data_IF_761626679982
#
_entry.id   IF_761626679982
#
_cell.length_a   1.000
_cell.length_b   1.000
_cell.length_c   1.000
_cell.angle_alpha   90.00
_cell.angle_beta   90.00
_cell.angle_gamma   90.00
#
_symmetry.space_group_name_H-M   'P 1'
#
loop_
_entity.id
_entity.type
_entity.pdbx_description
1 polymer ?
#
# COMPACT_ATOMS: atom_id res chain seq x y z
N UNK A 1 -55.76 -0.49 14.49
CA UNK A 1 -53.94 -0.45 15.10
C UNK A 1 -53.43 -1.38 13.33
N UNK A 2 -53.96 -1.47 12.34
CA UNK A 2 -53.08 -2.16 11.22
C UNK A 2 -53.05 -1.47 9.68
N UNK A 3 -53.10 -0.12 10.04
CA UNK A 3 -52.97 0.59 8.47
C UNK A 3 -51.25 1.40 8.69
N UNK A 4 -50.81 1.20 9.69
CA UNK A 4 -49.43 2.19 9.82
C UNK A 4 -48.27 1.26 9.58
N UNK A 5 -48.47 0.01 9.16
CA UNK A 5 -47.34 -0.93 9.31
C UNK A 5 -46.94 -1.07 7.74
N UNK A 6 -48.08 -1.27 6.47
CA UNK A 6 -48.02 -1.01 5.17
C UNK A 6 -47.21 0.51 4.79
N UNK A 7 -47.64 1.36 5.45
CA UNK A 7 -46.90 2.88 5.21
C UNK A 7 -45.73 2.73 5.31
N UNK A 8 -44.73 2.15 6.67
CA UNK A 8 -43.56 2.09 6.80
C UNK A 8 -42.52 1.22 5.75
N UNK A 9 -43.34 0.25 5.55
CA UNK A 9 -42.67 -0.66 4.36
C UNK A 9 -42.81 -0.45 2.62
N UNK A 10 -43.79 0.54 2.67
CA UNK A 10 -43.25 1.14 1.22
C UNK A 10 -42.51 2.34 1.36
N UNK A 11 -41.63 2.81 2.94
CA UNK A 11 -41.09 4.21 2.36
C UNK A 11 -39.78 3.33 2.48
N UNK A 12 -39.49 2.43 3.45
CA UNK A 12 -38.54 1.62 3.57
C UNK A 12 -38.07 1.02 1.70
N UNK A 13 -39.08 0.47 1.16
CA UNK A 13 -38.88 -0.15 0.12
C UNK A 13 -38.66 1.35 -1.27
N UNK A 14 -39.27 2.19 -0.87
CA UNK A 14 -38.44 3.20 -1.62
C UNK A 14 -37.36 4.28 -0.97
N UNK A 15 -36.81 3.99 -0.08
CA UNK A 15 -35.56 4.51 0.23
C UNK A 15 -34.30 3.18 -0.78
N UNK A 16 -34.41 1.95 -0.69
CA UNK A 16 -33.76 1.26 -1.44
C UNK A 16 -33.53 1.46 -2.73
N UNK A 17 -34.80 1.80 -3.46
CA UNK A 17 -34.68 1.98 -4.97
C UNK A 17 -33.75 3.19 -5.74
N UNK A 18 -33.34 4.03 -4.26
CA UNK A 18 -32.61 5.24 -4.74
C UNK A 18 -30.76 4.81 -4.61
N UNK A 19 -30.28 3.70 -4.67
CA UNK A 19 -29.73 3.14 -4.88
C UNK A 19 -28.42 2.63 -5.80
N UNK A 20 -29.34 3.03 -6.93
CA UNK A 20 -28.97 2.56 -8.74
C UNK A 20 -28.03 3.40 -8.77
N UNK A 21 -26.81 2.97 -8.14
CA UNK A 21 -25.48 4.34 -8.98
C UNK A 21 -25.42 3.79 -10.40
N UNK A 22 -25.43 5.05 -11.15
CA UNK A 22 -25.55 4.43 -12.50
C UNK A 22 -23.60 3.46 -13.12
N UNK A 23 -23.97 2.30 -13.03
CA UNK A 23 -22.26 1.87 -13.40
C UNK A 23 -21.68 2.81 -14.80
N UNK A 24 -21.46 4.08 -14.50
CA UNK A 24 -20.41 4.45 -15.66
C UNK A 24 -19.55 3.66 -15.24
N UNK A 25 -18.87 3.33 -17.04
CA UNK A 25 -17.79 2.78 -17.27
C UNK A 25 -16.53 3.64 -16.92
N UNK A 26 -15.88 2.96 -15.79
CA UNK A 26 -14.85 3.67 -15.08
C UNK A 26 -13.73 4.14 -16.46
N UNK A 27 -13.95 5.82 -16.01
CA UNK A 27 -12.63 5.96 -17.32
C UNK A 27 -11.42 5.64 -17.32
N UNK A 28 -10.33 5.56 -17.60
CA UNK A 28 -8.87 5.37 -17.69
C UNK A 28 -8.60 6.09 -16.10
N UNK A 29 -9.25 7.98 -17.09
CA UNK A 29 -8.66 9.22 -16.07
C UNK A 29 -8.99 8.49 -14.48
N UNK A 30 -10.23 8.38 -13.88
CA UNK A 30 -11.08 8.03 -12.82
C UNK A 30 -10.47 6.72 -12.11
N UNK A 31 -9.90 5.69 -12.63
CA UNK A 31 -8.78 4.67 -12.24
C UNK A 31 -7.82 5.00 -11.90
N UNK A 32 -6.83 6.28 -13.02
CA UNK A 32 -5.79 6.69 -12.14
C UNK A 32 -5.41 7.49 -11.00
N UNK A 33 -6.57 8.12 -10.76
CA UNK A 33 -7.01 9.15 -9.62
C UNK A 33 -7.32 8.31 -8.56
N UNK A 34 -8.29 6.92 -8.64
CA UNK A 34 -8.40 6.15 -8.13
C UNK A 34 -6.93 5.36 -6.94
N UNK A 35 -6.23 4.78 -8.20
CA UNK A 35 -5.30 4.27 -8.50
C UNK A 35 -4.07 5.41 -7.51
N UNK A 36 -3.91 6.56 -7.77
CA UNK A 36 -3.15 7.10 -6.90
C UNK A 36 -3.34 7.79 -5.29
N UNK A 37 -4.67 7.31 -4.85
CA UNK A 37 -5.25 7.14 -3.22
C UNK A 37 -5.31 5.56 -2.70
N UNK A 38 -5.07 4.76 -3.55
CA UNK A 38 -5.21 3.20 -3.11
C UNK A 38 -4.50 2.23 -3.58
N UNK A 39 -3.04 2.53 -4.46
CA UNK A 39 -2.43 1.88 -4.76
C UNK A 39 -1.25 1.71 -3.69
N UNK A 40 -1.55 0.46 -2.90
CA UNK A 40 -0.33 0.35 -1.90
C UNK A 40 0.84 0.24 -2.24
N UNK A 41 1.95 -0.11 -3.15
CA UNK A 41 2.86 0.22 -4.05
C UNK A 41 3.20 1.31 -4.14
N UNK A 42 2.45 2.21 -4.70
CA UNK A 42 2.66 3.76 -4.93
C UNK A 42 2.71 4.31 -3.72
N UNK A 43 2.10 4.27 -2.67
CA UNK A 43 1.87 5.07 -1.70
C UNK A 43 3.36 4.40 -0.69
N UNK A 44 3.77 3.32 -0.88
CA UNK A 44 4.94 2.89 0.02
C UNK A 44 6.13 3.84 -0.90
N UNK A 45 5.98 4.20 -1.78
CA UNK A 45 7.21 4.52 -2.71
C UNK A 45 7.11 5.95 -2.37
N UNK A 46 5.57 6.77 -1.90
CA UNK A 46 5.78 7.93 -1.58
C UNK A 46 6.70 8.31 -0.33
N UNK A 47 6.20 7.26 0.69
CA UNK A 47 6.57 7.58 2.01
C UNK A 47 8.33 7.08 2.15
N UNK A 48 8.60 6.33 1.40
CA UNK A 48 9.84 6.18 1.12
C UNK A 48 10.89 7.34 0.76
N UNK A 49 10.35 8.06 -0.48
CA UNK A 49 10.22 9.09 -1.37
C UNK A 49 10.65 10.35 0.08
N UNK A 50 9.72 10.71 1.02
CA UNK A 50 9.45 11.19 1.76
C UNK A 50 10.30 11.11 2.76
N UNK A 51 10.75 9.97 3.63
CA UNK A 51 11.70 9.12 4.24
C UNK A 51 13.17 10.05 3.91
N UNK A 52 13.67 9.11 2.81
CA UNK A 52 14.51 9.46 1.91
C UNK A 52 15.00 10.93 2.22
N UNK A 53 13.77 11.86 1.52
CA UNK A 53 14.17 13.53 1.87
C UNK A 53 14.90 13.99 2.98
N UNK A 54 14.89 13.29 4.59
CA UNK A 54 15.43 13.55 5.87
C UNK A 54 16.21 13.33 5.84
N UNK A 55 16.87 12.38 4.88
CA UNK A 55 18.69 12.31 4.64
C UNK A 55 19.73 13.36 4.71
N UNK A 56 19.00 14.30 3.96
CA UNK A 56 19.88 16.02 3.94
C UNK A 56 19.65 16.87 4.89
N UNK A 57 18.51 16.66 6.10
CA UNK A 57 18.95 17.24 6.82
C UNK A 57 19.38 16.47 8.21
N UNK A 58 19.55 15.29 8.18
CA UNK A 58 20.17 14.70 8.86
C UNK A 58 21.85 14.72 8.83
N UNK A 59 22.13 14.94 7.38
CA UNK A 59 23.62 15.04 6.52
C UNK A 59 23.73 16.27 7.43
N UNK A 60 23.29 17.53 7.30
CA UNK A 60 23.33 18.86 7.74
C UNK A 60 22.60 19.04 8.94
N UNK A 61 22.57 18.18 10.09
CA UNK A 61 22.67 18.29 11.56
C UNK A 61 23.92 18.13 11.87
N UNK A 62 25.16 17.22 11.60
CA UNK A 62 26.16 17.38 11.89
C UNK A 62 27.13 18.49 11.30
N UNK A 63 27.00 19.60 10.76
CA UNK A 63 27.56 20.75 11.17
C UNK A 63 26.51 21.68 11.65
N UNK A 64 25.69 21.14 12.02
CA UNK A 64 25.15 22.11 13.38
C UNK A 64 25.47 21.98 15.02
N UNK A 65 25.14 22.87 15.61
CA UNK A 65 25.61 23.19 17.37
C UNK A 65 24.98 21.31 17.69
N UNK A 66 25.23 20.92 18.13
CA UNK A 66 25.32 19.28 19.25
C UNK A 66 24.81 19.81 20.73
N UNK A 67 23.55 20.03 21.45
CA UNK A 67 23.45 20.30 22.74
C UNK A 67 22.96 18.72 23.33
N UNK A 68 24.04 18.14 24.46
CA UNK A 68 23.49 17.23 25.20
C UNK A 68 23.36 17.20 26.39
N UNK A 69 22.71 16.92 27.15
CA UNK A 69 22.72 16.59 28.41
C UNK A 69 22.94 14.89 28.92
N UNK A 70 23.47 14.74 29.94
CA UNK A 70 23.94 13.36 30.43
C UNK A 70 23.84 13.37 31.46
N UNK A 71 22.71 12.53 32.47
CA UNK A 71 22.77 12.32 34.11
C UNK A 71 23.23 10.83 34.18
N UNK A 72 24.41 10.81 35.28
CA UNK A 72 24.52 9.46 35.33
C UNK A 72 24.78 9.66 37.16
N UNK A 73 24.33 8.49 38.08
CA UNK A 73 23.91 7.53 38.85
C UNK A 73 25.10 6.82 39.37
N UNK A 74 25.99 6.57 40.25
CA UNK A 74 26.72 5.58 40.49
C UNK A 74 26.64 5.19 42.01
N UNK A 75 26.49 3.96 42.27
CA UNK A 75 26.84 3.84 43.60
C UNK A 75 27.85 3.15 44.22
N UNK A 76 28.79 2.73 44.78
CA UNK A 76 29.95 2.33 44.89
C UNK A 76 30.07 2.01 46.34
N UNK A 77 30.42 0.40 45.62
CA UNK A 77 30.46 -0.65 47.46
C UNK A 77 31.70 -0.77 47.76
N UNK A 78 32.58 -0.93 48.63
CA UNK A 78 33.78 -1.50 48.85
C UNK A 78 34.65 -1.39 50.59
N UNK A 79 35.48 -1.92 50.41
CA UNK A 79 36.67 -1.47 52.01
C UNK A 79 37.47 -0.79 51.50
N UNK A 80 37.76 0.03 52.47
CA UNK A 80 38.85 1.20 52.78
C UNK A 80 39.93 0.23 53.59
N UNK A 81 41.41 0.52 53.26
CA UNK A 81 42.23 -0.17 54.52
C UNK A 81 43.01 1.17 54.54
N UNK A 82 43.29 1.84 55.95
CA UNK A 82 43.75 2.81 56.04
C UNK A 82 44.95 2.59 57.19
N UNK A 83 45.90 2.49 56.95
CA UNK A 83 47.68 2.28 57.99
C UNK A 83 47.89 3.49 58.88
N UNK A 84 47.79 3.28 59.68
CA UNK A 84 47.79 5.17 61.03
C UNK A 84 49.52 5.14 60.69
N UNK A 85 50.19 6.26 60.96
CA UNK A 85 51.49 6.05 61.06
C UNK A 85 52.25 5.29 62.29
N UNK A 86 51.57 4.16 62.46
CA UNK A 86 52.21 3.38 63.59
C UNK A 86 51.83 1.71 63.30
N UNK A 87 51.63 1.73 61.71
CA UNK A 87 51.67 0.95 60.85
C UNK A 87 50.24 -0.11 61.06
N UNK A 88 49.21 0.31 61.94
CA UNK A 88 48.64 -0.42 62.00
C UNK A 88 47.37 -0.12 61.04
N UNK A 89 47.25 -1.53 60.66
CA UNK A 89 45.45 -1.06 59.13
C UNK A 89 44.16 -1.30 60.00
N UNK A 90 43.57 -0.27 59.65
CA UNK A 90 41.96 -0.46 59.97
C UNK A 90 41.47 -0.06 58.43
N UNK A 91 40.54 -1.53 58.74
CA UNK A 91 39.98 -1.25 57.46
C UNK A 91 38.25 -1.38 57.63
N UNK A 92 37.91 -0.43 57.09
CA UNK A 92 36.30 -0.18 57.28
C UNK A 92 35.54 -0.22 55.78
N UNK A 93 34.16 -0.46 55.50
CA UNK A 93 33.56 -0.26 55.10
C UNK A 93 33.39 1.38 54.21
N UNK A 94 33.12 0.95 52.42
CA UNK A 94 32.98 2.52 52.14
C UNK A 94 31.79 2.47 51.21
N UNK A 95 31.06 3.42 51.53
CA UNK A 95 29.60 3.09 50.26
C UNK A 95 29.73 4.88 49.88
N UNK A 96 30.06 4.67 48.46
CA UNK A 96 28.94 5.89 48.82
C UNK A 96 28.37 6.50 47.28
N UNK A 97 27.85 7.20 46.72
CA UNK A 97 26.88 7.45 45.58
C UNK A 97 27.34 8.60 45.15
N UNK A 98 27.50 8.55 44.06
CA UNK A 98 27.77 9.88 42.96
C UNK A 98 26.72 10.11 41.90
N UNK A 99 26.24 11.33 41.60
CA UNK A 99 25.79 12.24 40.74
C UNK A 99 26.25 12.52 40.00
N UNK A 100 26.20 12.73 39.04
CA UNK A 100 26.85 13.99 37.95
C UNK A 100 25.71 13.89 36.85
N UNK A 101 25.70 15.20 36.36
CA UNK A 101 24.90 16.01 35.44
C UNK A 101 25.86 17.21 34.81
N UNK A 102 26.09 16.71 33.49
CA UNK A 102 26.67 16.99 32.52
C UNK A 102 25.92 17.69 31.17
N UNK A 103 26.14 19.01 30.94
CA UNK A 103 26.05 19.68 29.89
C UNK A 103 26.57 19.91 29.19
N UNK A 104 26.40 19.99 27.82
CA UNK A 104 27.67 19.82 26.68
C UNK A 104 27.36 20.61 25.42
N UNK A 105 27.74 21.36 24.49
CA UNK A 105 27.65 22.33 23.94
C UNK A 105 28.99 21.87 22.38
N UNK A 106 28.60 20.81 21.44
CA UNK A 106 29.83 21.23 20.82
C UNK A 106 29.39 21.57 19.28
N UNK A 107 29.81 22.69 18.86
CA UNK A 107 29.75 23.16 17.33
C UNK A 107 31.09 22.65 16.18
N UNK A 108 30.90 22.12 15.72
CA UNK A 108 32.48 21.94 14.39
C UNK A 108 31.89 23.11 13.82
N UNK A 109 33.57 23.73 13.80
CA UNK A 109 33.70 24.96 13.01
C UNK A 109 34.26 24.84 11.85
N UNK A 110 35.03 23.76 11.50
CA UNK A 110 35.32 22.90 10.37
C UNK A 110 35.47 21.63 10.43
N UNK A 111 34.94 20.67 9.51
CA UNK A 111 34.81 19.01 9.85
C UNK A 111 34.80 18.85 8.43
N UNK A 112 35.67 19.15 7.28
CA UNK A 112 35.63 18.11 6.35
C UNK A 112 34.03 16.89 5.99
N UNK A 113 34.45 16.03 6.92
CA UNK A 113 33.87 14.33 6.77
C UNK A 113 32.29 14.83 7.35
N UNK A 114 31.68 15.91 8.01
CA UNK A 114 30.63 16.36 8.75
C UNK A 114 29.96 17.41 7.16
N UNK A 115 30.78 17.94 6.31
CA UNK A 115 30.63 18.32 5.08
C UNK A 115 30.28 17.42 3.80
N UNK A 116 31.30 16.29 3.88
CA UNK A 116 30.65 15.27 2.96
C UNK A 116 29.58 14.61 3.53
N UNK A 117 29.74 14.34 4.82
CA UNK A 117 28.22 13.56 5.02
C UNK A 117 26.67 14.17 4.73
N UNK A 118 27.11 15.99 4.64
CA UNK A 118 26.14 16.40 4.13
C UNK A 118 25.77 16.02 2.77
N UNK A 119 26.85 16.26 1.84
CA UNK A 119 26.49 16.31 0.64
C UNK A 119 26.07 14.59 0.09
N UNK A 120 26.72 13.99 0.66
CA UNK A 120 25.71 12.38 0.33
C UNK A 120 24.31 12.63 1.22
N UNK A 121 24.15 13.12 2.09
CA UNK A 121 22.44 12.99 2.53
C UNK A 121 21.53 14.13 1.53
N UNK A 122 22.80 14.82 0.89
CA UNK A 122 21.60 15.16 -0.58
C UNK A 122 21.65 14.43 -1.83
N UNK A 123 22.91 13.73 -1.84
CA UNK A 123 22.49 12.99 -3.01
C UNK A 123 21.77 11.96 -2.84
N UNK A 124 21.49 11.11 -1.91
CA UNK A 124 20.42 10.19 -1.52
C UNK A 124 18.75 10.86 -1.14
N UNK A 125 18.47 12.23 -0.97
CA UNK A 125 18.08 12.71 -0.86
C UNK A 125 17.22 12.81 -2.83
N UNK A 126 18.15 13.30 -3.61
CA UNK A 126 18.05 13.16 -4.93
C UNK A 126 17.35 11.64 -5.46
N UNK A 127 18.39 10.65 -4.80
CA UNK A 127 17.82 9.49 -5.35
C UNK A 127 16.84 9.16 -5.08
N UNK A 128 16.35 9.31 -3.81
CA UNK A 128 14.76 8.53 -3.30
C UNK A 128 13.51 9.33 -4.27
N UNK A 129 13.59 10.68 -4.77
CA UNK A 129 13.34 11.68 -5.80
C UNK A 129 13.32 10.75 -6.98
N UNK A 130 14.23 10.66 -7.73
CA UNK A 130 14.19 9.89 -9.06
C UNK A 130 13.42 8.27 -8.87
N UNK A 131 14.15 7.69 -7.60
CA UNK A 131 13.57 6.23 -7.81
C UNK A 131 11.55 6.55 -7.42
N UNK A 132 11.27 7.35 -6.96
CA UNK A 132 9.40 8.19 -6.21
C UNK A 132 9.24 8.22 -8.10
N UNK A 133 9.89 9.22 -8.54
CA UNK A 133 9.78 8.97 -9.80
C UNK A 133 9.56 7.72 -10.91
N UNK A 134 10.28 7.21 -10.97
CA UNK A 134 10.20 5.73 -11.51
C UNK A 134 9.04 4.78 -11.34
N UNK A 135 8.94 4.82 -9.89
CA UNK A 135 7.97 4.32 -9.15
C UNK A 135 6.51 5.20 -9.89
N UNK A 136 6.46 6.04 -9.91
CA UNK A 136 5.18 6.98 -10.44
C UNK A 136 5.12 6.09 -11.66
N UNK A 137 5.63 6.62 -12.74
CA UNK A 137 5.87 6.13 -14.37
C UNK A 137 5.38 4.37 -14.05
N UNK A 138 5.76 3.51 -13.07
CA UNK A 138 5.41 1.78 -13.09
C UNK A 138 3.66 2.09 -12.89
N UNK A 139 3.39 2.58 -11.68
CA UNK A 139 2.04 2.82 -11.71
C UNK A 139 1.38 2.39 -12.81
N UNK A 140 1.76 3.92 -13.56
CA UNK A 140 0.77 4.20 -15.05
C UNK A 140 0.49 2.62 -15.62
N UNK A 141 2.03 2.37 -16.11
CA UNK A 141 1.59 1.36 -17.23
C UNK A 141 1.13 -0.40 -16.23
N UNK A 142 1.17 -0.45 -15.24
CA UNK A 142 0.08 -1.30 -14.54
C UNK A 142 -0.71 -0.90 -14.65
N UNK A 143 -1.23 0.24 -14.35
CA UNK A 143 -2.99 0.61 -14.43
C UNK A 143 -3.65 0.51 -15.77
N UNK A 144 -2.64 0.93 -16.75
CA UNK A 144 -2.73 0.62 -18.37
C UNK A 144 -3.12 -0.63 -18.88
N UNK A 145 -2.09 -1.71 -18.39
CA UNK A 145 -2.18 -3.00 -18.58
C UNK A 145 -3.48 -3.62 -18.32
N UNK A 146 -3.75 -3.38 -16.59
CA UNK A 146 -4.72 -3.80 -15.68
C UNK A 146 -6.46 -3.18 -16.44
N UNK A 147 -6.07 -2.25 -16.81
CA UNK A 147 -7.41 -1.89 -17.39
C UNK A 147 -7.73 -2.14 -18.92
N UNK A 148 -6.39 -2.36 -19.72
CA UNK A 148 -6.95 -2.86 -21.08
C UNK A 148 -7.17 -4.33 -20.56
N UNK A 149 -6.93 -4.95 -19.95
CA UNK A 149 -7.19 -6.70 -19.42
C UNK A 149 -8.49 -6.48 -19.06
N UNK A 150 -9.27 -5.86 -18.40
CA UNK A 150 -10.21 -6.03 -18.04
C UNK A 150 -11.33 -5.28 -19.60
N UNK A 151 -10.92 -4.36 -19.74
CA UNK A 151 -11.88 -4.27 -21.55
C UNK A 151 -11.54 -5.48 -21.73
N UNK A 152 -10.72 -5.90 -22.59
CA UNK A 152 -10.68 -7.67 -22.78
C UNK A 152 -11.93 -8.67 -22.81
N UNK A 153 -11.59 -8.74 -21.07
CA UNK A 153 -12.34 -9.48 -20.33
C UNK A 153 -13.99 -9.28 -20.98
N UNK A 154 -14.02 -7.68 -20.77
CA UNK A 154 -15.89 -7.75 -21.21
C UNK A 154 -15.88 -7.85 -22.72
N UNK A 155 -15.15 -8.31 -23.40
CA UNK A 155 -14.91 -7.93 -24.83
C UNK A 155 -15.13 -9.20 -25.04
N UNK A 156 -14.38 -9.98 -24.53
CA UNK A 156 -14.90 -11.85 -24.68
C UNK A 156 -15.91 -12.54 -23.86
N UNK A 157 -16.21 -11.85 -22.57
CA UNK A 157 -17.71 -12.38 -22.23
C UNK A 157 -18.86 -11.80 -23.26
N UNK A 158 -18.94 -10.45 -23.97
CA UNK A 158 -20.02 -9.64 -24.93
C UNK A 158 -19.73 -10.83 -26.13
N UNK A 159 -18.56 -11.66 -26.64
CA UNK A 159 -18.39 -12.25 -27.63
C UNK A 159 -18.69 -13.61 -27.23
N UNK A 160 -18.28 -14.72 -26.40
CA UNK A 160 -19.44 -15.53 -26.14
C UNK A 160 -20.82 -15.67 -25.32
N UNK A 161 -21.81 -14.18 -25.47
CA UNK A 161 -22.65 -14.46 -25.32
C UNK A 161 -22.90 -14.31 -26.60
N UNK A 162 -22.77 -13.51 -27.69
CA UNK A 162 -22.99 -13.52 -29.17
C UNK A 162 -23.07 -14.60 -29.69
N UNK A 163 -22.34 -15.72 -28.98
CA UNK A 163 -22.12 -17.24 -29.56
C UNK A 163 -23.26 -17.64 -29.23
N UNK A 164 -23.02 -17.86 -28.08
CA UNK A 164 -24.42 -18.49 -27.43
C UNK A 164 -25.74 -18.43 -27.79
N UNK A 165 -26.39 -17.03 -28.17
CA UNK A 165 -27.36 -16.53 -28.72
C UNK A 165 -27.55 -16.95 -29.77
N UNK A 166 -26.10 -16.79 -30.53
CA UNK A 166 -26.66 -17.54 -32.50
C UNK A 166 -26.56 -19.00 -32.38
N UNK A 167 -25.58 -19.50 -31.47
CA UNK A 167 -26.06 -21.15 -31.42
C UNK A 167 -27.41 -21.60 -30.72
N UNK A 168 -27.89 -21.07 -30.22
CA UNK A 168 -29.63 -21.29 -29.82
C UNK A 168 -30.38 -21.14 -30.86
N UNK A 169 -30.87 -19.76 -31.85
CA UNK A 169 -31.49 -19.37 -32.85
C UNK A 169 -30.59 -21.02 -33.93
N UNK A 170 -29.81 -21.11 -34.63
CA UNK A 170 -29.44 -22.28 -34.94
C UNK A 170 -29.95 -23.64 -34.74
N UNK A 171 -29.75 -23.93 -33.15
CA UNK A 171 -30.61 -25.00 -32.52
C UNK A 171 -32.04 -25.08 -32.86
N UNK A 172 -32.59 -23.96 -32.86
CA UNK A 172 -34.70 -23.35 -32.75
C UNK A 172 -34.34 -23.56 -34.53
N UNK A 173 -33.51 -23.08 -35.10
CA UNK A 173 -33.71 -23.46 -36.85
C UNK A 173 -33.95 -24.96 -37.28
N UNK A 174 -32.96 -25.39 -36.74
CA UNK A 174 -32.51 -27.11 -36.90
C UNK A 174 -34.16 -27.70 -36.77
N UNK A 175 -34.52 -27.75 -35.18
CA UNK A 175 -35.69 -28.39 -35.10
C UNK A 175 -36.52 -28.13 -35.30
N UNK A 176 -37.04 -26.86 -35.99
CA UNK A 176 -38.18 -26.41 -36.98
C UNK A 176 -37.97 -27.47 -38.42
N UNK A 177 -36.29 -27.23 -39.24
CA UNK A 177 -36.46 -27.87 -40.30
C UNK A 177 -36.51 -29.57 -39.88
N UNK A 178 -35.92 -30.00 -39.10
CA UNK A 178 -36.65 -31.56 -39.04
C UNK A 178 -37.90 -32.30 -38.87
N UNK A 179 -38.70 -30.67 -38.23
CA UNK A 179 -40.26 -31.04 -38.42
C UNK A 179 -41.12 -30.96 -39.21
N UNK A 180 -40.27 -29.94 -40.58
CA UNK A 180 -40.76 -29.94 -41.54
C UNK A 180 -40.45 -31.30 -42.40
N UNK A 181 -39.78 -32.18 -42.15
CA UNK A 181 -39.04 -32.83 -43.11
C UNK A 181 -37.78 -32.49 -43.63
N UNK A 182 -37.42 -31.41 -43.41
CA UNK A 182 -36.34 -30.59 -44.41
C UNK A 182 -34.65 -30.80 -43.87
N UNK A 183 -34.72 -31.38 -42.75
CA UNK A 183 -33.37 -31.01 -41.88
C UNK A 183 -33.56 -32.85 -41.27
N UNK A 184 -31.98 -32.88 -40.66
CA UNK A 184 -31.22 -34.16 -40.16
C UNK A 184 -31.55 -34.37 -38.80
N UNK A 185 -31.72 -35.45 -38.06
CA UNK A 185 -31.68 -35.25 -36.56
C UNK A 185 -30.12 -35.43 -36.28
N UNK A 186 -29.04 -35.57 -37.32
CA UNK A 186 -27.72 -35.49 -37.04
C UNK A 186 -27.47 -33.79 -36.84
N UNK A 187 -27.88 -32.91 -37.63
CA UNK A 187 -27.78 -31.38 -37.52
C UNK A 187 -28.38 -30.87 -36.29
N UNK A 188 -29.63 -31.50 -35.98
CA UNK A 188 -29.79 -30.95 -34.01
C UNK A 188 -29.30 -31.54 -33.31
N UNK A 189 -28.73 -32.70 -33.36
CA UNK A 189 -27.76 -33.34 -32.18
C UNK A 189 -26.13 -32.41 -32.25
N UNK A 190 -25.79 -31.98 -33.63
CA UNK A 190 -24.64 -31.73 -33.39
C UNK A 190 -24.84 -29.94 -33.02
N UNK A 191 -25.96 -29.11 -33.42
CA UNK A 191 -25.92 -28.07 -32.90
C UNK A 191 -26.24 -27.76 -31.20
N UNK A 192 -27.41 -28.98 -30.60
CA UNK A 192 -27.09 -28.76 -29.01
C UNK A 192 -26.13 -29.25 -28.56
N UNK A 193 -25.26 -29.90 -29.20
CA UNK A 193 -23.68 -30.42 -27.88
C UNK A 193 -23.26 -28.94 -28.36
N UNK A 194 -23.08 -28.53 -29.54
CA UNK A 194 -22.30 -27.08 -29.70
C UNK A 194 -22.90 -25.96 -28.78
N UNK A 195 -23.95 -25.98 -28.62
CA UNK A 195 -24.89 -25.18 -27.92
C UNK A 195 -24.54 -25.50 -26.09
N UNK A 196 -24.43 -26.24 -26.03
CA UNK A 196 -24.11 -27.27 -24.52
C UNK A 196 -22.17 -26.85 -24.59
N UNK A 197 -21.94 -27.07 -25.26
CA UNK A 197 -20.33 -26.46 -24.93
C UNK A 197 -19.71 -25.20 -24.64
N UNK A 198 -20.72 -24.35 -25.53
CA UNK A 198 -20.58 -23.02 -25.52
C UNK A 198 -21.45 -22.54 -23.96
N UNK A 199 -21.83 -23.09 -23.09
CA UNK A 199 -22.84 -22.88 -22.13
C UNK A 199 -21.96 -23.24 -21.29
N UNK A 200 -20.61 -24.00 -21.29
CA UNK A 200 -20.07 -24.61 -20.03
C UNK A 200 -18.81 -23.90 -20.14
#
# INVERSE_FOLDING_TARGET
MMRTHNTLLVLALLVISNYVHPLYAMSLLDAYEAALYHDPTYRSALHESEAGEQAEKIGLASLLPNLSITHSQSTSSGTITQANQLGISNTGPLNFDSQVSTLSLRQPIINMEALAGYRQGKAQADSSRAKFTGRSQELVVRLVEAYVNALLAQEHVRLAETQLNSLEELKRVNERMLQKGEGTTTDVLETQSKYAIAQA
#
